data_IF_842689612234
#
_entry.id   IF_842689612234
#
_cell.length_a   1.000
_cell.length_b   1.000
_cell.length_c   1.000
_cell.angle_alpha   90.00
_cell.angle_beta   90.00
_cell.angle_gamma   90.00
#
_symmetry.space_group_name_H-M   'P 1'
#
loop_
_entity.id
_entity.type
_entity.pdbx_description
1 polymer ?
#
# COMPACT_ATOMS: atom_id res chain seq x y z
N UNK A 1 -4.84 -4.52 -2.49
CA UNK A 1 -4.13 -5.52 -3.62
C UNK A 1 -3.15 -6.28 -3.13
N UNK A 2 -1.81 -5.36 -2.75
CA UNK A 2 -0.47 -6.12 -2.10
C UNK A 2 -0.65 -6.17 -0.44
N UNK A 3 -1.25 -5.24 0.23
CA UNK A 3 -1.53 -5.54 1.87
C UNK A 3 0.07 -5.24 2.64
N UNK A 4 0.23 -4.54 3.68
CA UNK A 4 0.87 -4.34 4.44
C UNK A 4 1.25 -5.15 5.21
N UNK A 5 2.84 -5.54 5.54
CA UNK A 5 3.81 -6.51 6.15
C UNK A 5 3.67 -6.45 7.93
N UNK A 6 3.40 -5.21 7.72
CA UNK A 6 3.66 -4.60 9.32
C UNK A 6 2.77 -5.26 10.36
N UNK A 7 3.45 -5.41 11.48
CA UNK A 7 2.52 -5.91 12.49
C UNK A 7 1.86 -7.55 12.20
N UNK A 8 2.21 -7.98 11.40
CA UNK A 8 1.80 -10.10 10.82
C UNK A 8 3.10 -10.47 10.75
N UNK A 9 2.97 -12.15 11.14
CA UNK A 9 4.01 -12.42 11.07
C UNK A 9 3.83 -13.54 10.14
N UNK A 10 2.73 -13.83 9.14
CA UNK A 10 1.98 -14.71 7.80
C UNK A 10 2.07 -13.54 6.61
N UNK A 11 2.16 -13.81 5.54
CA UNK A 11 1.57 -13.51 4.12
C UNK A 11 -0.07 -13.07 4.60
N UNK A 12 -0.16 -11.51 3.81
CA UNK A 12 -1.74 -11.56 3.93
C UNK A 12 -2.61 -12.18 2.24
N UNK A 13 -4.15 -12.57 2.73
CA UNK A 13 -4.74 -13.24 1.77
C UNK A 13 -4.65 -11.86 0.65
N UNK A 14 -4.21 -12.53 -0.55
CA UNK A 14 -4.77 -11.30 -1.51
C UNK A 14 -5.88 -11.08 -2.14
N UNK A 15 -6.50 -10.00 -1.84
CA UNK A 15 -8.07 -9.41 -2.25
C UNK A 15 -8.00 -9.25 -3.82
N UNK A 16 -8.85 -9.38 -4.55
CA UNK A 16 -8.98 -8.67 -5.98
C UNK A 16 -9.54 -7.21 -5.67
N UNK A 17 -9.33 -6.14 -6.90
CA UNK A 17 -10.07 -5.06 -6.85
C UNK A 17 -11.20 -4.86 -6.85
N UNK A 18 -12.49 -5.92 -6.95
CA UNK A 18 -14.01 -6.18 -6.73
C UNK A 18 -13.95 -6.46 -5.29
N UNK A 19 -12.70 -7.35 -4.56
CA UNK A 19 -13.02 -7.52 -3.06
C UNK A 19 -13.20 -5.79 -2.14
N UNK A 20 -11.94 -5.34 -2.76
CA UNK A 20 -11.93 -4.09 -2.22
C UNK A 20 -12.52 -2.86 -2.22
N UNK A 21 -13.13 -3.27 -3.61
CA UNK A 21 -13.65 -1.34 -4.04
C UNK A 21 -14.80 -1.07 -2.94
N UNK A 22 -15.49 -2.37 -2.48
CA UNK A 22 -16.46 -1.72 -1.92
C UNK A 22 -15.99 -1.21 -0.42
N UNK A 23 -14.97 -2.13 -0.12
CA UNK A 23 -14.80 -1.27 1.53
C UNK A 23 -14.20 -0.26 1.58
N UNK A 24 -13.89 0.74 0.49
CA UNK A 24 -13.29 2.20 0.05
C UNK A 24 -14.90 2.98 0.70
N UNK A 25 -15.34 2.63 0.40
CA UNK A 25 -17.07 2.89 0.22
C UNK A 25 -17.67 3.27 1.86
N UNK A 26 -16.91 2.00 2.02
CA UNK A 26 -17.69 1.65 3.86
C UNK A 26 -16.58 2.50 4.52
N UNK A 27 -15.72 2.64 4.28
CA UNK A 27 -14.82 3.60 4.97
C UNK A 27 -14.72 5.11 4.86
N UNK A 28 -15.22 5.80 3.97
CA UNK A 28 -15.64 6.83 3.69
C UNK A 28 -17.13 7.15 4.53
N UNK A 29 -18.48 6.44 4.38
CA UNK A 29 -19.62 6.23 5.40
C UNK A 29 -18.97 6.30 6.99
N UNK A 30 -17.79 5.73 7.09
CA UNK A 30 -17.55 5.99 8.69
C UNK A 30 -16.80 6.73 8.99
N UNK A 31 -16.09 7.78 8.29
CA UNK A 31 -15.27 8.76 8.10
C UNK A 31 -15.96 9.74 8.51
N UNK A 32 -17.42 10.04 7.42
CA UNK A 32 -18.40 11.06 7.87
C UNK A 32 -19.24 11.16 9.10
N UNK A 33 -18.69 10.34 9.86
CA UNK A 33 -19.10 10.76 11.24
C UNK A 33 -18.23 11.67 11.69
N UNK A 34 -17.27 11.49 11.38
CA UNK A 34 -15.83 12.86 12.07
C UNK A 34 -15.55 13.82 11.33
N UNK A 35 -16.28 13.94 10.18
CA UNK A 35 -15.06 14.36 9.36
C UNK A 35 -16.30 14.77 8.19
N UNK A 36 -15.81 15.89 7.62
CA UNK A 36 -16.94 16.59 6.22
C UNK A 36 -16.05 16.99 5.26
N UNK A 37 -16.68 15.90 3.83
CA UNK A 37 -16.20 16.06 2.71
C UNK A 37 -16.63 17.35 1.93
N UNK A 38 -16.01 17.51 1.07
CA UNK A 38 -16.49 18.37 0.10
C UNK A 38 -15.40 19.28 -0.60
N UNK A 39 -16.14 20.47 -1.11
CA UNK A 39 -15.26 21.94 -1.94
C UNK A 39 -14.54 22.61 -0.39
N UNK A 40 -13.16 22.58 -0.46
CA UNK A 40 -12.61 23.57 0.97
C UNK A 40 -12.37 22.90 2.06
N UNK A 41 -13.15 21.26 2.37
CA UNK A 41 -12.99 20.27 3.09
C UNK A 41 -12.25 19.22 2.70
N UNK A 42 -12.55 18.28 3.72
CA UNK A 42 -11.58 17.16 3.75
C UNK A 42 -11.87 16.31 2.34
N UNK A 43 -10.92 15.59 1.95
CA UNK A 43 -10.73 14.99 0.14
C UNK A 43 -10.55 13.57 0.84
N UNK A 44 -11.01 12.47 0.23
CA UNK A 44 -10.88 10.85 0.04
C UNK A 44 -10.58 10.75 -1.40
N UNK A 45 -9.14 10.17 -1.26
CA UNK A 45 -8.58 10.27 -2.43
C UNK A 45 -8.32 8.51 -2.38
N UNK A 46 -8.55 7.68 -3.38
CA UNK A 46 -8.11 6.03 -3.87
C UNK A 46 -6.44 6.17 -4.78
N UNK A 47 -5.76 5.56 -3.68
CA UNK A 47 -4.08 5.61 -4.60
C UNK A 47 -4.63 4.93 -5.72
N UNK A 48 -5.35 4.48 -5.82
CA UNK A 48 -5.53 3.04 -7.03
C UNK A 48 -5.81 3.70 -8.67
N UNK A 49 -5.94 5.20 -8.20
CA UNK A 49 -6.34 6.08 -9.38
C UNK A 49 -4.72 6.72 -9.83
N UNK A 50 -4.20 6.37 -9.49
CA UNK A 50 -2.22 6.51 -10.04
C UNK A 50 -1.98 5.27 -9.91
N UNK A 51 -1.88 4.74 -8.78
CA UNK A 51 -0.94 3.04 -8.86
C UNK A 51 -1.34 2.52 -9.76
N UNK A 52 -2.40 1.68 -10.16
CA UNK A 52 -3.11 1.01 -11.60
C UNK A 52 -2.20 1.99 -12.99
N UNK A 53 -2.18 2.78 -12.60
CA UNK A 53 -2.05 3.35 -14.46
C UNK A 53 -0.01 3.52 -14.80
N UNK A 54 0.31 3.28 -13.84
CA UNK A 54 1.80 3.36 -13.34
C UNK A 54 2.76 2.14 -14.51
N UNK A 55 3.38 2.58 -15.68
CA UNK A 55 3.91 1.40 -15.85
C UNK A 55 5.33 1.04 -15.36
N UNK A 56 5.80 -0.54 -14.97
CA UNK A 56 6.54 -1.34 -14.14
C UNK A 56 7.66 -0.56 -14.40
N UNK A 57 8.13 -0.34 -15.66
CA UNK A 57 9.88 -0.10 -15.73
C UNK A 57 9.83 1.27 -15.76
N UNK A 58 8.85 2.27 -15.59
CA UNK A 58 8.89 3.82 -14.87
C UNK A 58 8.85 3.86 -13.55
N UNK A 59 8.03 3.16 -12.66
CA UNK A 59 7.78 3.21 -11.41
C UNK A 59 9.58 2.84 -10.59
N UNK A 60 10.29 1.64 -11.39
CA UNK A 60 11.33 1.34 -11.11
C UNK A 60 12.57 2.14 -11.55
N UNK A 61 12.25 3.05 -12.54
CA UNK A 61 13.70 3.78 -12.90
C UNK A 61 13.30 5.23 -12.04
N UNK A 62 11.72 5.92 -11.86
CA UNK A 62 11.40 7.22 -11.41
C UNK A 62 12.00 7.23 -9.74
N UNK A 63 11.01 5.85 -9.43
CA UNK A 63 10.63 5.80 -7.57
C UNK A 63 12.01 4.95 -6.87
N UNK A 64 12.00 3.81 -7.98
CA UNK A 64 12.67 2.72 -7.16
C UNK A 64 14.21 2.60 -7.01
N UNK A 65 15.00 3.63 -7.84
CA UNK A 65 16.24 4.77 -8.22
C UNK A 65 16.14 4.95 -6.93
N UNK A 66 15.71 5.78 -6.23
CA UNK A 66 15.57 6.50 -4.83
C UNK A 66 15.43 5.52 -3.51
N UNK A 67 15.24 3.98 -3.76
CA UNK A 67 15.43 3.77 -2.35
C UNK A 67 16.68 2.49 -2.64
N UNK A 68 17.89 2.18 -1.57
CA UNK A 68 18.37 1.69 -1.14
C UNK A 68 17.87 0.01 -0.19
N UNK A 69 17.99 -1.14 -1.55
CA UNK A 69 17.56 -2.07 -0.31
C UNK A 69 18.17 -2.57 0.46
N UNK A 70 19.22 -1.80 1.03
CA UNK A 70 19.89 -1.96 2.87
C UNK A 70 18.88 -1.35 3.55
N UNK A 71 18.59 -0.11 3.04
CA UNK A 71 18.29 0.41 3.81
C UNK A 71 16.37 0.03 4.13
N UNK A 72 16.00 -0.64 3.36
CA UNK A 72 14.82 -0.88 3.45
C UNK A 72 14.58 -2.31 4.45
N UNK A 73 15.63 -3.14 4.01
CA UNK A 73 15.89 -4.57 4.98
C UNK A 73 16.18 -4.13 6.52
N UNK A 74 16.40 -2.69 7.14
CA UNK A 74 16.46 -2.23 8.03
C UNK A 74 15.40 -1.47 8.81
N UNK A 75 14.51 -1.77 8.17
CA UNK A 75 12.61 -1.52 8.64
C UNK A 75 12.06 -2.91 9.63
N UNK A 76 12.04 -2.59 10.34
CA UNK A 76 11.74 -3.97 11.56
C UNK A 76 10.79 -4.73 10.80
N UNK A 77 9.86 -4.38 10.23
CA UNK A 77 8.55 -5.16 9.78
C UNK A 77 9.74 -6.25 8.57
N UNK A 78 9.86 -5.73 7.43
CA UNK A 78 10.85 -6.72 6.86
C UNK A 78 11.91 -7.22 7.38
N UNK A 79 12.84 -6.88 8.22
CA UNK A 79 13.66 -7.89 9.01
C UNK A 79 13.49 -8.81 9.82
N UNK A 80 11.99 -8.81 10.02
CA UNK A 80 10.96 -10.14 11.15
C UNK A 80 10.38 -10.87 9.61
N UNK A 81 9.66 -10.53 8.59
CA UNK A 81 9.52 -11.17 7.50
C UNK A 81 10.54 -12.03 6.69
N UNK A 82 11.73 -11.12 6.27
CA UNK A 82 12.61 -11.88 5.59
C UNK A 82 13.06 -13.35 6.47
N UNK A 83 12.99 -13.72 7.82
CA UNK A 83 13.40 -14.93 8.23
C UNK A 83 12.03 -15.69 8.21
N UNK A 84 10.83 -15.36 7.61
CA UNK A 84 9.57 -16.07 7.58
C UNK A 84 9.63 -16.57 6.17
N UNK A 85 10.55 -15.87 5.11
CA UNK A 85 9.95 -15.72 3.70
C UNK A 85 9.38 -14.67 3.31
N UNK A 86 9.85 -13.04 3.38
CA UNK A 86 9.46 -11.49 2.68
C UNK A 86 9.42 -12.32 1.34
N UNK A 87 8.29 -11.80 0.94
CA UNK A 87 7.82 -12.25 -0.71
C UNK A 87 8.44 -11.16 -1.36
N UNK A 88 8.38 -10.19 -2.88
CA UNK A 88 8.95 -9.75 -3.39
C UNK A 88 7.43 -8.93 -3.44
N UNK A 89 6.36 -9.17 -3.75
CA UNK A 89 5.26 -8.71 -3.34
C UNK A 89 5.52 -7.65 -2.31
N UNK A 90 5.40 -7.91 -0.95
CA UNK A 90 5.51 -7.31 0.10
C UNK A 90 6.79 -6.49 0.43
N UNK A 91 7.78 -6.46 -0.22
CA UNK A 91 8.96 -5.79 -0.21
C UNK A 91 8.65 -4.58 -1.09
N UNK A 92 7.81 -4.69 -2.03
CA UNK A 92 7.48 -3.28 -2.72
C UNK A 92 6.47 -2.35 -2.32
N UNK A 93 5.79 -2.74 -1.01
CA UNK A 93 4.64 -2.20 -0.27
C UNK A 93 5.28 -0.85 0.06
N UNK A 94 6.44 -0.69 0.71
CA UNK A 94 7.15 0.32 1.07
C UNK A 94 7.30 1.51 -0.07
N UNK A 95 7.66 0.96 -1.33
CA UNK A 95 7.73 1.82 -2.40
C UNK A 95 6.51 2.51 -3.19
N UNK A 96 5.04 1.89 -2.41
CA UNK A 96 4.10 2.07 -3.29
C UNK A 96 3.31 3.10 -2.11
N UNK A 97 3.89 3.28 -0.51
CA UNK A 97 3.02 3.91 0.16
C UNK A 97 3.63 5.20 0.15
#
# INVERSE_FOLDING_TARGET
MIGAPSGRTDMRKMLTKEDISPNAEFFKRQMERFIEFGDGKAMMLNNADWLLNLNYVELLREVGACFSVNNMLRAECYKQRMEKGLSFLEFNYMIMQ
#
